data_IF_344284643563
#
_entry.id   IF_344284643563
#
_cell.length_a   1.000
_cell.length_b   1.000
_cell.length_c   1.000
_cell.angle_alpha   90.00
_cell.angle_beta   90.00
_cell.angle_gamma   90.00
#
_symmetry.space_group_name_H-M   'P 1'
#
loop_
_entity.id
_entity.type
_entity.pdbx_description
1 polymer ?
#
# COMPACT_ATOMS: atom_id res chain seq x y z
N UNK A 1 -35.82 -10.06 -47.54
CA UNK A 1 -35.87 -9.00 -46.81
C UNK A 1 -34.86 -8.56 -46.11
N UNK A 2 -34.02 -7.68 -46.26
CA UNK A 2 -33.35 -6.55 -45.45
C UNK A 2 -33.00 -5.70 -45.82
N UNK A 3 -33.56 -5.05 -44.56
CA UNK A 3 -33.85 -3.69 -44.19
C UNK A 3 -32.20 -2.91 -44.28
N UNK A 4 -32.55 -1.53 -45.44
CA UNK A 4 -31.55 -0.55 -45.77
C UNK A 4 -31.23 0.07 -44.40
N UNK A 5 -30.24 0.55 -44.45
CA UNK A 5 -29.27 1.33 -43.73
C UNK A 5 -28.74 2.40 -45.04
N UNK A 6 -29.21 3.84 -44.93
CA UNK A 6 -29.60 4.60 -45.43
C UNK A 6 -28.65 5.45 -44.94
N UNK A 7 -27.45 6.03 -44.61
CA UNK A 7 -27.03 6.98 -44.04
C UNK A 7 -26.38 7.88 -45.51
N UNK A 8 -27.38 8.79 -45.35
CA UNK A 8 -27.01 9.98 -46.69
C UNK A 8 -25.38 10.60 -45.87
N UNK A 9 -25.01 11.29 -47.22
CA UNK A 9 -24.02 12.39 -47.57
C UNK A 9 -23.46 13.18 -46.55
N UNK A 10 -22.35 13.17 -46.65
CA UNK A 10 -22.01 14.85 -47.79
C UNK A 10 -20.44 14.65 -48.37
N UNK A 11 -20.11 13.88 -49.55
CA UNK A 11 -18.76 14.11 -49.87
C UNK A 11 -18.32 14.27 -51.83
N UNK A 12 -19.58 13.03 -51.89
CA UNK A 12 -19.41 12.36 -53.76
C UNK A 12 -20.57 13.03 -54.31
N UNK A 13 -21.13 14.53 -53.85
CA UNK A 13 -22.10 14.93 -55.10
C UNK A 13 -21.85 16.01 -55.96
N UNK A 14 -20.45 15.90 -56.43
CA UNK A 14 -19.55 17.03 -57.19
C UNK A 14 -19.20 16.66 -58.13
N UNK A 15 -19.20 15.19 -58.58
CA UNK A 15 -18.21 14.98 -60.15
C UNK A 15 -18.78 14.53 -60.95
N UNK A 16 -20.60 13.81 -61.07
CA UNK A 16 -21.47 13.89 -62.26
C UNK A 16 -22.77 14.60 -61.97
N UNK A 17 -22.96 15.20 -62.16
CA UNK A 17 -24.01 16.33 -63.00
C UNK A 17 -23.54 17.28 -63.59
N UNK A 18 -23.35 16.71 -65.03
CA UNK A 18 -23.06 17.30 -66.41
C UNK A 18 -22.86 16.67 -67.52
N UNK A 19 -23.91 16.36 -67.98
CA UNK A 19 -24.73 15.56 -69.23
C UNK A 19 -25.00 14.20 -68.94
N UNK A 20 -26.32 14.03 -69.21
CA UNK A 20 -27.44 13.08 -69.36
C UNK A 20 -28.23 12.71 -67.98
N UNK A 21 -29.54 13.25 -68.08
CA UNK A 21 -30.44 12.44 -67.16
C UNK A 21 -31.50 11.09 -66.94
N UNK A 22 -30.47 9.97 -67.13
CA UNK A 22 -31.07 8.84 -66.46
C UNK A 22 -30.04 8.21 -65.14
N UNK A 23 -31.35 7.97 -64.47
CA UNK A 23 -31.33 6.99 -63.15
C UNK A 23 -30.25 6.19 -63.73
N UNK A 24 -28.54 6.01 -62.88
CA UNK A 24 -28.00 4.74 -62.53
C UNK A 24 -28.01 3.95 -61.42
N UNK A 25 -28.03 2.48 -61.77
CA UNK A 25 -28.34 2.11 -60.04
C UNK A 25 -26.60 1.38 -60.00
N UNK A 26 -26.64 1.94 -58.41
CA UNK A 26 -25.33 0.86 -57.77
C UNK A 26 -25.86 -0.09 -57.13
N UNK A 27 -25.43 -1.67 -57.36
CA UNK A 27 -25.24 -2.58 -56.30
C UNK A 27 -24.44 -3.26 -56.33
N UNK A 28 -24.00 -4.05 -55.07
CA UNK A 28 -22.68 -5.44 -54.86
C UNK A 28 -23.16 -6.72 -55.22
N UNK A 29 -22.22 -6.78 -55.96
CA UNK A 29 -22.67 -8.80 -56.37
C UNK A 29 -22.04 -9.43 -54.95
N UNK A 30 -22.14 -10.92 -55.02
CA UNK A 30 -21.80 -12.23 -53.70
C UNK A 30 -20.82 -12.30 -53.98
N UNK A 31 -20.08 -11.72 -54.33
CA UNK A 31 -18.51 -11.78 -54.10
C UNK A 31 -18.12 -10.57 -53.81
N UNK A 32 -18.37 -9.43 -53.95
CA UNK A 32 -18.36 -7.80 -52.91
C UNK A 32 -17.86 -6.96 -54.12
N UNK A 33 -18.11 -7.26 -55.62
CA UNK A 33 -17.97 -5.95 -56.38
C UNK A 33 -18.79 -5.16 -56.55
N UNK A 34 -18.73 -3.80 -57.07
CA UNK A 34 -19.37 -2.94 -57.02
C UNK A 34 -19.51 -2.91 -58.53
N UNK A 35 -20.93 -2.65 -58.93
CA UNK A 35 -21.17 -2.44 -60.11
C UNK A 35 -21.99 -1.06 -60.19
N UNK A 36 -22.16 -0.44 -61.94
CA UNK A 36 -22.68 0.62 -61.87
C UNK A 36 -23.23 0.09 -63.32
N UNK A 37 -24.60 0.37 -63.46
CA UNK A 37 -25.18 0.12 -64.61
C UNK A 37 -26.05 1.30 -65.18
N UNK A 38 -25.87 1.86 -66.24
CA UNK A 38 -26.80 3.18 -67.03
C UNK A 38 -27.77 2.50 -67.45
N UNK A 39 -28.67 2.98 -67.61
CA UNK A 39 -30.39 2.25 -67.95
C UNK A 39 -30.79 2.43 -69.51
N UNK A 40 -29.58 3.36 -70.26
CA UNK A 40 -29.67 2.97 -71.71
C UNK A 40 -28.71 2.64 -72.79
N UNK A 41 -28.33 1.22 -73.12
CA UNK A 41 -27.21 0.83 -74.07
C UNK A 41 -26.60 -0.52 -73.78
N UNK A 42 -26.82 -1.27 -74.24
CA UNK A 42 -26.21 -2.44 -73.98
C UNK A 42 -24.44 -2.45 -73.94
N UNK A 43 -23.51 -1.97 -73.85
CA UNK A 43 -22.44 -1.93 -74.38
C UNK A 43 -21.53 -0.81 -73.85
N UNK A 44 -21.77 -0.23 -72.52
CA UNK A 44 -20.43 0.29 -71.92
C UNK A 44 -20.39 -0.30 -70.39
N UNK A 45 -19.49 -1.48 -70.03
CA UNK A 45 -19.31 -2.00 -68.31
C UNK A 45 -17.80 -1.33 -68.95
N UNK A 46 -17.70 -0.35 -67.34
CA UNK A 46 -16.90 0.59 -66.94
C UNK A 46 -16.04 -0.57 -65.89
N UNK A 47 -15.11 -1.10 -65.87
CA UNK A 47 -14.55 -1.96 -65.16
C UNK A 47 -13.75 -0.97 -64.15
N UNK A 48 -13.89 -0.71 -63.08
CA UNK A 48 -13.22 -0.45 -61.83
C UNK A 48 -11.97 -1.33 -61.15
N UNK A 49 -11.00 -1.80 -61.64
CA UNK A 49 -10.00 -2.44 -61.50
C UNK A 49 -10.00 -3.33 -59.98
N UNK A 50 -9.60 -4.50 -59.76
CA UNK A 50 -9.70 -5.06 -58.48
C UNK A 50 -8.72 -4.50 -57.34
N UNK A 51 -8.66 -3.68 -56.56
CA UNK A 51 -8.38 -4.14 -55.53
C UNK A 51 -9.40 -4.18 -54.09
N UNK A 52 -8.29 -5.73 -53.58
CA UNK A 52 -9.47 -6.91 -52.77
C UNK A 52 -10.12 -5.32 -51.39
N UNK A 53 -11.20 -4.91 -52.08
CA UNK A 53 -11.71 -4.01 -50.59
C UNK A 53 -11.98 -5.25 -49.70
N UNK A 54 -12.03 -6.58 -49.55
CA UNK A 54 -11.80 -7.66 -48.41
C UNK A 54 -10.89 -7.64 -47.64
N UNK A 55 -9.55 -7.52 -48.23
CA UNK A 55 -8.14 -7.00 -47.53
C UNK A 55 -7.87 -5.55 -47.13
N UNK A 56 -8.30 -4.40 -47.78
CA UNK A 56 -7.95 -3.34 -47.26
C UNK A 56 -9.66 -3.43 -46.03
N UNK A 57 -10.37 -4.24 -45.79
CA UNK A 57 -11.43 -4.01 -44.35
C UNK A 57 -10.89 -4.69 -43.94
N UNK A 58 -10.16 -5.92 -43.87
CA UNK A 58 -9.64 -6.32 -42.65
C UNK A 58 -8.23 -5.36 -42.34
N UNK A 59 -7.61 -4.93 -43.21
CA UNK A 59 -6.58 -4.21 -42.52
C UNK A 59 -7.28 -2.77 -41.68
N UNK A 60 -8.25 -2.21 -41.83
CA UNK A 60 -8.70 -1.32 -41.81
C UNK A 60 -9.37 -1.48 -40.15
N UNK A 61 -10.08 -2.80 -40.03
CA UNK A 61 -10.10 -3.55 -38.70
C UNK A 61 -9.42 -3.87 -37.83
N UNK A 62 -8.36 -4.10 -38.44
CA UNK A 62 -7.14 -4.86 -37.51
C UNK A 62 -6.39 -3.65 -36.57
N UNK A 63 -6.49 -2.00 -37.62
CA UNK A 63 -6.20 -1.09 -37.54
C UNK A 63 -6.37 0.11 -36.32
N UNK A 64 -8.43 -0.34 -36.62
CA UNK A 64 -9.23 -0.10 -35.36
C UNK A 64 -8.95 -0.41 -33.93
N UNK A 65 -8.85 -2.03 -34.15
CA UNK A 65 -8.51 -2.69 -32.98
C UNK A 65 -7.67 -2.28 -31.81
N UNK A 66 -6.21 -2.47 -32.66
CA UNK A 66 -4.89 -1.86 -32.68
C UNK A 66 -5.42 -0.35 -31.70
N UNK A 67 -5.81 0.49 -32.28
CA UNK A 67 -5.90 2.19 -31.77
C UNK A 67 -7.20 1.54 -30.78
N UNK A 68 -8.07 1.24 -30.56
CA UNK A 68 -8.61 0.57 -29.05
C UNK A 68 -8.49 0.37 -28.08
N UNK A 69 -7.36 -0.62 -28.27
CA UNK A 69 -6.53 -1.32 -26.89
C UNK A 69 -5.47 0.30 -26.74
N UNK A 70 -4.60 0.67 -27.49
CA UNK A 70 -4.19 1.55 -27.36
C UNK A 70 -4.74 3.32 -26.67
N UNK A 71 -5.79 2.91 -27.18
CA UNK A 71 -6.79 4.21 -26.57
C UNK A 71 -7.46 3.66 -24.90
N UNK A 72 -7.60 2.53 -25.18
CA UNK A 72 -7.70 1.54 -23.86
C UNK A 72 -6.28 1.95 -22.54
N UNK A 73 -5.07 1.51 -23.03
CA UNK A 73 -3.86 2.11 -22.49
C UNK A 73 -3.81 3.30 -21.76
N UNK A 74 -3.56 4.19 -22.79
CA UNK A 74 -3.66 5.80 -22.80
C UNK A 74 -4.71 6.57 -21.71
N UNK A 75 -6.33 5.95 -21.52
CA UNK A 75 -7.62 6.03 -20.49
C UNK A 75 -6.41 5.64 -19.35
N UNK A 76 -6.25 4.43 -19.12
CA UNK A 76 -5.56 3.88 -18.10
C UNK A 76 -4.23 4.65 -17.58
N UNK A 77 -3.76 5.26 -18.24
CA UNK A 77 -2.64 6.17 -18.17
C UNK A 77 -2.92 7.41 -17.88
N UNK A 78 -4.25 7.69 -18.30
CA UNK A 78 -4.84 9.29 -17.88
C UNK A 78 -4.96 9.30 -16.62
N UNK A 79 -6.04 7.97 -16.24
CA UNK A 79 -6.64 7.77 -14.62
C UNK A 79 -5.78 7.83 -13.98
N UNK A 80 -4.40 6.75 -14.03
CA UNK A 80 -3.55 6.78 -13.22
C UNK A 80 -2.23 7.96 -12.78
N UNK A 81 -2.48 8.96 -14.22
CA UNK A 81 -1.92 10.29 -14.15
C UNK A 81 -2.42 11.37 -13.13
N UNK A 82 -3.98 11.60 -13.11
CA UNK A 82 -4.93 12.01 -12.68
C UNK A 82 -4.58 11.10 -11.05
N UNK A 83 -5.24 10.34 -10.84
CA UNK A 83 -4.74 9.67 -9.32
C UNK A 83 -3.65 10.21 -9.17
N UNK A 84 -2.64 9.74 -9.55
CA UNK A 84 -1.25 10.36 -9.17
C UNK A 84 -1.08 11.42 -8.42
N UNK A 85 -1.76 12.75 -9.82
CA UNK A 85 -1.59 14.07 -9.16
C UNK A 85 -2.86 14.57 -8.14
N UNK A 86 -3.61 13.93 -7.95
CA UNK A 86 -4.01 14.08 -6.19
C UNK A 86 -3.83 13.22 -5.50
N UNK A 87 -2.71 12.55 -5.26
CA UNK A 87 -2.10 11.60 -4.88
C UNK A 87 -0.54 12.65 -4.49
N UNK A 88 -0.67 13.94 -5.24
CA UNK A 88 1.01 14.80 -5.20
C UNK A 88 0.88 15.52 -3.51
N UNK A 89 1.65 15.76 -2.85
CA UNK A 89 1.77 17.04 -2.11
C UNK A 89 0.95 16.80 -0.81
N UNK A 90 0.64 18.05 -0.51
CA UNK A 90 -0.23 18.35 1.09
C UNK A 90 -1.81 18.36 0.31
N UNK A 91 -1.87 18.42 -0.82
CA UNK A 91 -3.53 18.39 -0.91
C UNK A 91 -3.96 16.89 -0.77
N UNK A 92 -4.13 15.78 -0.64
CA UNK A 92 -4.64 14.46 -0.39
C UNK A 92 -4.85 14.64 0.46
N UNK A 93 -3.56 14.74 1.69
CA UNK A 93 -3.50 15.35 3.08
C UNK A 93 -4.66 16.27 3.57
N UNK A 94 -4.89 17.21 3.05
CA UNK A 94 -5.85 18.08 3.43
C UNK A 94 -6.92 17.69 3.07
N UNK A 95 -7.16 17.05 1.92
CA UNK A 95 -8.73 16.58 1.95
C UNK A 95 -9.20 15.27 2.31
N UNK A 96 -8.27 14.36 3.57
CA UNK A 96 -8.92 13.42 4.49
C UNK A 96 -10.14 13.45 4.95
N UNK A 97 -11.31 12.40 5.13
CA UNK A 97 -12.47 12.91 6.07
C UNK A 97 -12.58 11.42 6.66
N UNK A 98 -12.48 11.50 7.72
CA UNK A 98 -12.98 10.01 8.46
C UNK A 98 -14.41 9.85 7.82
N UNK A 99 -14.58 8.79 7.25
CA UNK A 99 -16.17 8.28 6.45
C UNK A 99 -16.37 6.72 6.86
N UNK A 100 -15.78 6.61 8.02
CA UNK A 100 -16.06 4.79 8.43
C UNK A 100 -15.04 4.31 9.63
N UNK A 101 -15.69 3.47 10.28
CA UNK A 101 -14.67 2.30 11.46
C UNK A 101 -15.13 1.25 10.77
N UNK A 102 -13.98 0.24 11.29
CA UNK A 102 -14.47 -0.91 11.34
C UNK A 102 -14.87 -1.02 13.13
N UNK A 103 -15.43 -1.45 13.58
CA UNK A 103 -16.41 -1.94 14.93
C UNK A 103 -15.05 -2.88 15.29
N UNK A 104 -14.42 -2.94 16.11
CA UNK A 104 -13.95 -3.89 16.43
C UNK A 104 -14.43 -4.60 17.97
N UNK A 105 -15.18 -5.54 17.71
CA UNK A 105 -15.55 -5.73 18.66
C UNK A 105 -14.82 -6.73 19.63
N UNK A 106 -14.23 -6.07 20.66
CA UNK A 106 -13.59 -6.61 21.53
C UNK A 106 -13.89 -7.48 22.72
N UNK A 107 -13.65 -8.64 22.08
CA UNK A 107 -14.39 -10.48 22.95
C UNK A 107 -13.30 -10.63 24.09
N UNK A 108 -12.12 -9.87 23.79
CA UNK A 108 -10.84 -10.14 24.67
C UNK A 108 -9.96 -9.52 24.57
N UNK A 109 -9.38 -9.19 25.81
CA UNK A 109 -8.35 -8.23 26.33
C UNK A 109 -7.03 -8.37 25.68
N UNK A 110 -6.27 -7.57 25.40
CA UNK A 110 -5.19 -7.72 24.83
C UNK A 110 -4.87 -6.45 23.37
N UNK A 111 -4.67 -5.65 24.13
CA UNK A 111 -4.21 -4.31 22.90
C UNK A 111 -5.03 -4.18 21.65
N UNK A 112 -6.41 -4.59 21.57
CA UNK A 112 -6.60 -4.35 19.96
C UNK A 112 -6.42 -3.25 18.99
N UNK A 113 -6.19 -3.19 17.70
CA UNK A 113 -5.70 -2.00 16.93
C UNK A 113 -3.90 -1.86 17.26
N UNK A 114 -3.36 -2.58 17.94
CA UNK A 114 -1.79 -2.20 17.81
C UNK A 114 -1.26 -2.14 16.73
N UNK A 115 -1.40 -3.04 15.88
CA UNK A 115 -0.74 -2.87 14.47
C UNK A 115 -1.98 -3.38 13.18
N UNK A 116 -1.89 -2.11 11.92
CA UNK A 116 -2.97 -2.57 11.33
C UNK A 116 -1.93 -3.23 10.05
N UNK A 117 -2.46 -3.21 8.84
CA UNK A 117 -2.25 -3.61 7.90
C UNK A 117 -3.31 -3.77 6.62
N UNK A 118 -2.84 -3.16 5.83
CA UNK A 118 -4.26 -2.97 4.46
C UNK A 118 -3.84 -3.61 2.86
N UNK A 119 -4.62 -4.22 2.52
CA UNK A 119 -4.05 -4.50 1.16
C UNK A 119 -5.24 -4.90 0.53
N UNK A 120 -5.50 -4.74 -0.99
CA UNK A 120 -6.58 -5.47 -1.71
C UNK A 120 -7.66 -4.89 -1.10
N UNK A 121 -8.82 -5.93 -0.73
CA UNK A 121 -10.03 -5.82 -0.28
C UNK A 121 -9.73 -6.24 1.27
N UNK A 122 -8.72 -6.53 2.03
CA UNK A 122 -8.07 -6.91 3.17
C UNK A 122 -7.57 -6.05 4.13
N UNK A 123 -7.87 -6.23 5.53
CA UNK A 123 -7.25 -5.02 6.57
C UNK A 123 -7.62 -6.13 7.70
N UNK A 124 -5.95 -6.16 8.05
CA UNK A 124 -5.75 -6.86 9.28
C UNK A 124 -5.48 -6.56 10.50
N UNK A 125 -5.83 -6.40 11.72
CA UNK A 125 -5.42 -5.75 12.77
C UNK A 125 -5.26 -6.97 14.23
N UNK A 126 -4.40 -6.45 15.00
CA UNK A 126 -3.79 -7.22 15.43
C UNK A 126 -4.18 -6.87 17.70
N UNK A 127 -4.22 -7.89 18.51
CA UNK A 127 -4.32 -7.70 19.22
C UNK A 127 -2.82 -8.85 20.23
N UNK A 128 -1.80 -8.09 20.12
CA UNK A 128 -0.67 -9.10 20.67
C UNK A 128 -0.48 -9.09 21.82
N UNK A 129 -1.49 -8.93 22.96
CA UNK A 129 -1.60 -9.00 24.19
C UNK A 129 -2.83 -10.11 24.83
N UNK A 130 -3.23 -10.72 23.78
CA UNK A 130 -4.97 -11.59 23.24
C UNK A 130 -4.02 -12.73 24.27
N UNK A 131 -5.11 -13.34 25.03
CA UNK A 131 -4.62 -14.20 25.94
C UNK A 131 -5.34 -15.54 25.82
N UNK A 132 -5.96 -15.85 24.71
CA UNK A 132 -6.85 -17.24 24.02
C UNK A 132 -6.34 -18.46 23.89
N UNK A 133 -5.04 -17.90 22.98
CA UNK A 133 -4.48 -19.01 23.15
C UNK A 133 -3.28 -19.88 23.83
N UNK A 134 -2.36 -18.70 24.45
CA UNK A 134 -2.41 -18.64 25.72
C UNK A 134 -1.72 -17.20 26.15
N UNK A 135 -1.63 -16.77 27.53
CA UNK A 135 -0.74 -15.79 28.13
C UNK A 135 0.05 -14.87 26.95
N UNK A 136 -0.51 -13.64 26.63
CA UNK A 136 0.25 -13.17 26.25
C UNK A 136 0.57 -13.80 24.32
N UNK A 137 0.03 -14.49 24.16
CA UNK A 137 0.31 -15.27 22.99
C UNK A 137 0.18 -14.56 21.48
N UNK A 138 -0.77 -13.74 21.72
CA UNK A 138 -0.95 -12.61 20.62
C UNK A 138 -2.31 -13.35 19.74
N UNK A 139 -3.39 -12.20 18.91
CA UNK A 139 -4.08 -12.80 17.71
C UNK A 139 -4.22 -11.73 16.74
N UNK A 140 -4.66 -12.10 15.77
CA UNK A 140 -4.76 -11.22 14.19
C UNK A 140 -6.19 -11.55 13.67
N UNK A 141 -6.59 -10.47 13.21
CA UNK A 141 -8.08 -10.89 13.02
C UNK A 141 -7.89 -10.23 11.42
N UNK A 142 -8.36 -10.62 10.79
CA UNK A 142 -8.05 -10.69 8.72
C UNK A 142 -9.90 -10.40 8.81
N UNK A 143 -10.01 -8.85 8.50
CA UNK A 143 -11.16 -8.60 7.81
C UNK A 143 -11.55 -8.38 6.38
N UNK A 144 -12.46 -8.73 5.88
CA UNK A 144 -12.67 -8.62 4.33
C UNK A 144 -13.49 -7.23 3.77
N UNK A 145 -13.06 -5.99 3.36
CA UNK A 145 -14.05 -5.51 2.98
C UNK A 145 -14.86 -5.40 1.50
N UNK A 146 -16.21 -5.59 1.68
CA UNK A 146 -17.22 -5.36 0.42
C UNK A 146 -16.99 -3.88 -0.68
N UNK A 147 -17.73 -4.28 -1.72
CA UNK A 147 -17.82 -3.30 -2.22
C UNK A 147 -18.52 -1.88 -1.76
N UNK A 148 -19.60 -2.38 -1.04
CA UNK A 148 -20.60 -1.53 -0.22
C UNK A 148 -19.92 -0.47 1.00
N UNK A 149 -18.85 -1.00 1.06
CA UNK A 149 -18.09 -0.26 1.69
C UNK A 149 -18.14 -1.03 3.71
N UNK A 150 -19.11 -2.42 3.89
CA UNK A 150 -18.61 -3.03 5.23
C UNK A 150 -18.10 -4.05 5.00
N UNK A 151 -17.38 -4.21 6.64
CA UNK A 151 -16.45 -5.24 6.62
C UNK A 151 -17.43 -6.47 7.46
N UNK A 152 -16.55 -7.51 7.07
CA UNK A 152 -16.84 -9.21 7.92
C UNK A 152 -15.50 -9.52 8.28
N UNK A 153 -15.45 -9.96 9.29
CA UNK A 153 -14.31 -10.86 9.85
C UNK A 153 -14.28 -12.04 9.16
N UNK A 154 -12.97 -12.37 8.11
CA UNK A 154 -12.50 -13.36 7.55
C UNK A 154 -12.04 -14.82 8.18
N UNK A 155 -10.84 -14.43 9.01
CA UNK A 155 -10.05 -15.47 9.99
C UNK A 155 -10.02 -14.74 11.09
N UNK A 156 -9.26 -15.69 12.13
CA UNK A 156 -8.83 -15.27 13.20
C UNK A 156 -7.66 -16.51 13.05
N UNK A 157 -6.32 -15.25 13.08
CA UNK A 157 -4.65 -16.36 13.25
C UNK A 157 -4.12 -16.33 14.57
N UNK A 158 -4.01 -17.35 14.92
CA UNK A 158 -3.48 -17.76 16.80
C UNK A 158 -2.00 -18.30 16.65
N UNK A 159 -0.88 -17.67 16.83
CA UNK A 159 0.26 -18.37 16.72
C UNK A 159 0.33 -19.88 16.40
N UNK A 160 0.95 -20.64 15.78
CA UNK A 160 1.26 -22.24 15.65
C UNK A 160 2.19 -22.66 16.82
N UNK A 161 1.38 -23.37 17.55
CA UNK A 161 2.12 -24.05 18.80
C UNK A 161 2.59 -22.35 20.17
N UNK A 162 1.11 -21.67 20.20
CA UNK A 162 0.81 -20.68 20.96
C UNK A 162 1.60 -21.11 22.45
N UNK A 163 2.90 -20.26 22.72
CA UNK A 163 3.71 -20.19 24.08
C UNK A 163 3.11 -18.96 24.49
N UNK A 164 3.65 -18.82 26.12
CA UNK A 164 3.13 -17.71 26.91
C UNK A 164 4.24 -16.82 26.37
N UNK A 165 3.91 -15.36 25.94
CA UNK A 165 5.12 -14.02 25.68
C UNK A 165 4.77 -13.66 23.94
N UNK A 166 4.40 -15.21 23.40
CA UNK A 166 5.09 -15.41 21.60
C UNK A 166 4.52 -13.79 20.94
N UNK A 167 3.71 -12.82 21.69
CA UNK A 167 2.82 -11.71 21.05
C UNK A 167 3.01 -11.51 19.65
N UNK A 168 2.17 -12.81 18.75
CA UNK A 168 2.02 -12.77 17.56
C UNK A 168 1.03 -11.50 16.87
N UNK A 169 1.38 -10.79 16.07
CA UNK A 169 0.89 -9.67 15.77
C UNK A 169 1.23 -7.94 16.43
N UNK A 170 2.50 -8.59 16.53
CA UNK A 170 3.18 -7.46 17.52
C UNK A 170 3.36 -6.33 16.03
N UNK A 171 3.78 -6.80 15.26
CA UNK A 171 4.00 -5.67 13.89
C UNK A 171 3.48 -6.75 12.55
N UNK A 172 2.67 -6.12 11.28
CA UNK A 172 2.01 -6.73 10.35
C UNK A 172 2.35 -5.78 8.92
N UNK A 173 2.57 -6.36 8.08
CA UNK A 173 2.79 -6.14 6.73
C UNK A 173 2.33 -6.80 5.79
N UNK A 174 1.38 -6.11 4.69
CA UNK A 174 0.37 -7.29 3.77
C UNK A 174 0.65 -6.62 2.16
N UNK A 175 0.73 -6.82 1.47
CA UNK A 175 0.52 -6.80 -0.06
C UNK A 175 -0.64 -7.64 -0.44
N UNK A 176 -1.05 -7.65 -1.70
CA UNK A 176 -2.28 -8.89 -1.77
C UNK A 176 -1.74 -9.91 -2.32
N UNK A 177 -0.88 -10.53 -1.92
CA UNK A 177 -0.58 -11.62 -2.27
C UNK A 177 -0.07 -12.69 -0.78
N UNK A 178 0.77 -11.47 0.25
CA UNK A 178 0.70 -12.28 1.25
C UNK A 178 0.59 -11.55 2.47
N UNK A 179 0.11 -11.91 3.60
CA UNK A 179 0.28 -11.45 5.04
C UNK A 179 1.34 -11.39 5.85
N UNK A 180 2.09 -10.88 6.43
CA UNK A 180 3.75 -11.01 7.22
C UNK A 180 2.94 -10.42 8.30
N UNK A 181 3.26 -11.43 9.82
CA UNK A 181 2.94 -11.42 10.71
C UNK A 181 3.92 -11.32 11.69
N UNK A 182 4.34 -10.52 12.65
CA UNK A 182 5.79 -10.38 13.59
C UNK A 182 5.12 -10.31 15.22
N UNK A 183 6.38 -11.78 15.51
CA UNK A 183 6.55 -11.46 16.81
C UNK A 183 7.65 -11.28 17.53
N UNK A 184 7.21 -10.12 18.67
CA UNK A 184 8.97 -9.97 19.61
C UNK A 184 8.35 -10.56 20.30
N UNK A 185 9.49 -10.91 21.11
CA UNK A 185 9.85 -12.26 22.98
C UNK A 185 9.86 -10.94 23.31
N UNK A 186 9.50 -11.78 24.94
CA UNK A 186 9.62 -10.72 26.31
C UNK A 186 11.24 -11.65 26.17
N UNK A 187 11.93 -10.81 27.23
CA UNK A 187 13.41 -11.18 27.80
C UNK A 187 13.79 -11.87 28.80
N UNK A 188 12.78 -12.95 29.24
CA UNK A 188 12.77 -14.23 29.85
C UNK A 188 12.93 -15.02 29.08
N UNK A 189 12.42 -14.88 28.19
CA UNK A 189 12.39 -16.46 27.38
C UNK A 189 13.45 -16.12 26.20
N UNK A 190 14.68 -16.87 26.30
CA UNK A 190 15.69 -17.18 25.09
C UNK A 190 15.53 -17.35 23.86
N UNK A 191 14.14 -16.95 23.31
CA UNK A 191 13.56 -16.25 22.03
C UNK A 191 13.54 -15.06 21.60
N UNK A 192 14.19 -15.29 20.36
CA UNK A 192 14.89 -13.63 19.64
C UNK A 192 13.67 -13.07 18.87
N UNK A 193 12.64 -13.84 18.80
CA UNK A 193 11.37 -13.30 18.00
C UNK A 193 10.84 -13.45 16.56
N UNK A 194 10.43 -13.41 15.89
CA UNK A 194 9.95 -14.32 14.78
C UNK A 194 9.22 -13.26 14.25
N UNK A 195 9.14 -13.87 12.46
CA UNK A 195 7.80 -14.01 11.68
C UNK A 195 7.02 -14.53 11.33
N UNK A 196 5.69 -14.95 10.63
CA UNK A 196 5.21 -15.80 9.71
C UNK A 196 4.86 -15.10 8.50
N UNK A 197 4.77 -15.95 7.20
CA UNK A 197 3.53 -15.11 6.21
C UNK A 197 2.81 -16.40 5.82
N UNK A 198 1.67 -15.59 5.63
CA UNK A 198 0.27 -16.54 4.93
C UNK A 198 0.09 -15.87 3.67
N UNK A 199 -0.34 -17.07 3.46
CA UNK A 199 -0.59 -17.32 1.65
C UNK A 199 -2.40 -16.15 1.56
N UNK A 200 -1.89 -15.15 0.62
CA UNK A 200 -3.55 -15.11 0.40
C UNK A 200 -4.23 -15.18 -0.95
N UNK A 201 -5.35 -15.76 -1.09
CA UNK A 201 -5.55 -16.79 -2.44
C UNK A 201 -5.48 -15.16 -3.63
N UNK A 202 -5.22 -15.66 -5.13
CA UNK A 202 -5.15 -14.50 -6.32
C UNK A 202 -6.28 -14.19 -5.90
N UNK A 203 -7.16 -13.73 -5.63
CA UNK A 203 -8.10 -13.49 -6.10
C UNK A 203 -8.78 -12.47 -4.65
N UNK A 204 -7.92 -12.52 -3.77
CA UNK A 204 -8.37 -11.78 -2.68
C UNK A 204 -9.20 -12.18 -1.74
N UNK A 205 -10.07 -13.58 -1.89
CA UNK A 205 -11.13 -13.81 -1.36
C UNK A 205 -11.09 -14.75 0.03
N UNK A 206 -9.36 -15.64 0.19
CA UNK A 206 -9.12 -16.28 0.90
C UNK A 206 -7.74 -16.14 2.14
N UNK A 207 -7.48 -16.28 3.34
CA UNK A 207 -6.28 -16.52 3.64
C UNK A 207 -5.82 -17.83 4.00
N UNK A 208 -4.77 -18.70 3.72
CA UNK A 208 -4.32 -19.66 4.37
C UNK A 208 -4.26 -19.59 5.67
N UNK A 209 -4.64 -20.28 6.82
CA UNK A 209 -4.16 -19.78 8.36
C UNK A 209 -3.02 -20.63 8.85
N UNK A 210 -2.42 -21.74 7.59
CA UNK A 210 -0.91 -22.47 7.99
C UNK A 210 -0.54 -21.15 7.35
N UNK A 211 0.74 -20.97 8.17
CA UNK A 211 2.11 -19.88 7.77
C UNK A 211 2.90 -21.24 6.51
N UNK A 212 2.47 -20.15 5.09
CA UNK A 212 3.45 -20.60 4.30
C UNK A 212 4.83 -20.71 4.78
N UNK A 213 5.50 -19.57 5.75
CA UNK A 213 6.97 -19.63 5.86
C UNK A 213 6.66 -19.26 7.34
N UNK A 214 8.07 -19.60 7.85
CA UNK A 214 8.47 -19.13 9.33
C UNK A 214 9.53 -19.09 9.35
N UNK A 215 10.01 -18.07 10.42
CA UNK A 215 11.49 -17.43 10.26
C UNK A 215 11.38 -16.58 11.63
N UNK A 216 12.47 -17.26 12.23
CA UNK A 216 12.85 -17.48 13.57
C UNK A 216 14.31 -16.09 13.21
N UNK A 217 14.16 -15.14 14.34
CA UNK A 217 15.54 -14.29 14.87
C UNK A 217 16.94 -14.68 14.95
N UNK A 218 17.54 -14.32 14.35
CA UNK A 218 19.17 -15.05 14.93
C UNK A 218 19.14 -14.59 15.78
N UNK A 219 19.99 -15.68 16.25
CA UNK A 219 20.61 -16.42 17.70
C UNK A 219 21.27 -15.64 18.46
N UNK A 220 20.84 -14.37 19.14
CA UNK A 220 21.63 -13.14 19.65
C UNK A 220 20.42 -12.96 20.54
N UNK A 221 20.83 -12.99 21.85
CA UNK A 221 19.88 -12.80 23.49
C UNK A 221 19.26 -11.50 23.14
N UNK A 222 17.59 -11.44 23.11
CA UNK A 222 17.14 -10.24 23.25
C UNK A 222 16.77 -9.37 22.03
N UNK A 223 17.22 -9.98 20.80
CA UNK A 223 16.82 -8.79 19.72
C UNK A 223 15.71 -8.51 19.65
N UNK A 224 14.27 -8.85 19.51
CA UNK A 224 13.18 -8.63 19.53
C UNK A 224 12.59 -8.80 18.14
N UNK A 225 13.48 -9.23 17.57
CA UNK A 225 13.25 -9.72 15.81
C UNK A 225 11.84 -9.99 15.73
N UNK A 226 11.31 -9.01 14.29
CA UNK A 226 9.71 -9.30 13.76
C UNK A 226 9.07 -8.08 14.92
N UNK A 227 9.80 -7.08 15.14
CA UNK A 227 9.05 -6.35 16.04
C UNK A 227 8.27 -5.25 15.18
N UNK A 228 9.03 -5.09 14.28
CA UNK A 228 8.85 -4.21 12.95
C UNK A 228 8.63 -4.74 11.66
N UNK A 229 7.64 -4.59 11.08
CA UNK A 229 7.75 -4.97 9.22
C UNK A 229 7.18 -3.91 8.55
N UNK A 230 8.07 -3.63 7.40
CA UNK A 230 7.69 -3.43 6.28
C UNK A 230 7.74 -3.65 4.80
N UNK A 231 7.05 -3.94 3.81
CA UNK A 231 7.00 -4.62 2.90
C UNK A 231 6.62 -3.36 2.00
N UNK A 232 7.56 -3.46 0.31
CA UNK A 232 7.10 -2.37 -0.82
C UNK A 232 7.80 -3.13 -1.79
N UNK A 233 6.90 -4.04 -2.26
CA UNK A 233 7.19 -4.58 -3.66
C UNK A 233 7.69 -6.28 -3.38
N UNK A 234 8.83 -6.27 -3.56
CA UNK A 234 9.81 -7.34 -3.53
C UNK A 234 10.75 -7.55 -2.00
N UNK A 235 11.10 -5.82 -1.48
CA UNK A 235 11.50 -5.66 -0.34
C UNK A 235 10.85 -6.10 0.93
N UNK A 236 10.97 -6.88 1.72
CA UNK A 236 10.68 -6.87 3.22
C UNK A 236 11.91 -6.50 4.18
N UNK A 237 11.59 -5.37 4.97
CA UNK A 237 12.85 -5.00 6.36
C UNK A 237 12.31 -5.35 7.50
N UNK A 238 12.70 -6.28 8.09
CA UNK A 238 12.34 -6.36 9.24
C UNK A 238 12.82 -6.17 10.41
N UNK A 239 13.18 -5.36 11.64
CA UNK A 239 13.34 -4.69 12.43
C UNK A 239 12.90 -5.21 13.96
N UNK A 240 14.55 -4.94 14.42
CA UNK A 240 15.33 -5.75 15.91
C UNK A 240 15.10 -4.73 16.82
N UNK A 241 15.33 -5.14 17.83
CA UNK A 241 15.47 -3.75 18.89
C UNK A 241 16.99 -3.83 19.03
N UNK A 242 17.50 -2.05 19.33
CA UNK A 242 19.18 -2.33 18.95
C UNK A 242 19.43 -1.73 19.87
N UNK A 243 20.39 -2.08 20.93
CA UNK A 243 20.71 -1.74 22.25
C UNK A 243 22.48 -1.00 21.29
N UNK A 244 22.92 0.32 21.31
CA UNK A 244 23.73 0.60 20.72
C UNK A 244 25.55 0.51 21.31
N UNK A 245 24.92 0.59 23.05
CA UNK A 245 26.01 0.42 23.80
C UNK A 245 26.44 -0.91 23.85
N UNK A 246 26.02 -1.81 22.76
CA UNK A 246 26.37 -3.38 23.04
C UNK A 246 27.70 -3.32 21.91
N UNK A 247 28.51 -3.88 22.42
CA UNK A 247 29.82 -4.00 21.49
C UNK A 247 30.25 -5.37 21.00
N UNK A 248 29.91 -5.81 19.75
CA UNK A 248 29.91 -4.66 18.71
C UNK A 248 28.40 -4.43 18.65
N UNK A 249 27.90 -3.15 18.34
CA UNK A 249 26.41 -2.91 18.22
C UNK A 249 25.46 -3.81 17.36
N UNK A 250 24.86 -4.60 17.58
CA UNK A 250 24.05 -5.95 16.82
C UNK A 250 23.73 -5.05 15.57
N UNK A 251 23.30 -5.66 14.67
CA UNK A 251 22.23 -5.73 13.16
C UNK A 251 20.98 -5.06 13.72
N UNK A 252 20.51 -4.41 13.46
CA UNK A 252 19.04 -3.67 13.74
C UNK A 252 17.61 -3.89 12.98
N UNK A 253 18.32 -3.98 11.78
CA UNK A 253 17.20 -4.12 10.77
C UNK A 253 17.92 -5.32 9.07
N UNK A 254 17.09 -6.45 9.08
CA UNK A 254 17.31 -7.21 8.32
C UNK A 254 16.29 -7.33 6.86
N UNK A 255 17.08 -7.08 5.60
CA UNK A 255 16.45 -7.15 4.40
C UNK A 255 16.35 -8.51 3.74
N UNK A 256 15.37 -9.05 3.53
CA UNK A 256 14.68 -10.09 2.80
C UNK A 256 13.98 -9.57 1.74
N UNK A 257 14.51 -10.63 0.27
CA UNK A 257 13.81 -10.74 -0.79
C UNK A 257 12.76 -11.53 -1.26
N UNK A 258 11.59 -11.10 -1.71
CA UNK A 258 10.62 -12.10 -2.02
C UNK A 258 11.62 -13.09 -3.25
N UNK A 259 11.19 -14.51 -2.88
CA UNK A 259 11.57 -15.68 -3.86
C UNK A 259 10.85 -15.49 -5.09
N UNK A 260 11.48 -16.89 -5.79
CA UNK A 260 10.86 -16.78 -7.33
C UNK A 260 9.49 -17.19 -7.15
N UNK A 261 8.90 -17.97 -6.29
CA UNK A 261 7.62 -18.50 -6.18
C UNK A 261 6.19 -17.38 -5.88
N UNK A 262 7.13 -16.03 -5.40
CA UNK A 262 6.27 -14.79 -4.85
C UNK A 262 5.79 -14.65 -3.60
N UNK A 263 5.90 -15.95 -2.92
CA UNK A 263 5.20 -16.04 -1.58
C UNK A 263 6.15 -16.26 -0.24
N UNK A 264 7.45 -16.65 -0.49
CA UNK A 264 8.53 -16.31 0.48
C UNK A 264 9.48 -15.08 0.39
N UNK A 265 10.21 -15.35 1.06
CA UNK A 265 11.16 -14.43 1.08
C UNK A 265 12.46 -14.80 2.18
N UNK A 266 12.71 -14.64 1.18
CA UNK A 266 14.73 -15.17 1.34
C UNK A 266 15.69 -13.72 2.20
N UNK A 267 16.07 -14.08 3.22
CA UNK A 267 17.13 -13.36 3.86
C UNK A 267 18.49 -12.75 2.88
N UNK A 268 18.50 -11.49 2.68
CA UNK A 268 19.95 -10.66 1.77
C UNK A 268 20.43 -10.53 3.01
N UNK A 269 20.76 -9.48 3.97
CA UNK A 269 21.57 -9.07 4.40
C UNK A 269 21.07 -7.93 5.73
N UNK A 270 21.82 -8.43 6.46
CA UNK A 270 21.68 -7.21 7.91
C UNK A 270 22.27 -5.45 7.10
N UNK A 271 21.43 -4.81 7.59
CA UNK A 271 21.66 -3.45 7.33
C UNK A 271 22.10 -2.61 9.12
N UNK A 272 23.92 -2.79 8.95
CA UNK A 272 24.27 -2.05 9.94
C UNK A 272 23.78 -0.71 10.41
N UNK A 273 23.56 -0.63 11.89
CA UNK A 273 22.77 0.55 12.93
C UNK A 273 23.83 1.51 12.70
N UNK A 274 25.49 1.68 12.26
CA UNK A 274 26.02 2.67 11.53
C UNK A 274 25.77 3.45 11.57
N UNK A 275 24.70 3.50 10.84
CA UNK A 275 23.99 4.88 9.89
C UNK A 275 23.14 5.84 10.63
N UNK A 276 23.05 5.55 12.05
CA UNK A 276 21.96 5.93 13.00
C UNK A 276 22.49 6.93 13.56
N UNK A 277 22.85 7.93 13.42
CA UNK A 277 22.68 9.55 14.34
C UNK A 277 22.10 8.85 15.98
N UNK A 278 23.26 8.58 17.07
CA UNK A 278 23.24 8.57 18.24
C UNK A 278 23.06 7.39 18.69
N UNK A 279 23.66 7.10 20.52
CA UNK A 279 23.01 6.11 21.47
C UNK A 279 21.74 5.91 21.82
N UNK A 280 20.93 5.93 21.25
CA UNK A 280 19.69 5.67 22.18
C UNK A 280 19.15 4.33 20.93
N UNK A 281 18.33 3.48 22.22
CA UNK A 281 18.05 2.14 22.56
C UNK A 281 16.69 2.38 21.79
N UNK A 282 16.69 1.12 20.27
CA UNK A 282 15.55 1.76 19.18
C UNK A 282 14.72 0.88 19.72
N UNK A 283 13.40 1.37 19.81
CA UNK A 283 12.05 1.33 19.70
C UNK A 283 11.95 1.12 17.96
N UNK A 284 12.26 0.55 17.25
CA UNK A 284 12.04 0.67 15.42
C UNK A 284 11.00 0.08 14.84
N UNK A 285 9.92 1.90 14.37
CA UNK A 285 8.91 1.48 13.84
C UNK A 285 9.80 1.79 11.88
N UNK A 286 8.96 1.06 11.20
CA UNK A 286 9.37 1.16 9.63
C UNK A 286 8.35 1.14 9.20
N UNK A 287 8.56 2.47 7.88
CA UNK A 287 8.05 2.29 6.31
C UNK A 287 8.95 2.63 5.38
N UNK A 288 8.86 1.79 4.57
CA UNK A 288 9.06 1.52 3.39
C UNK A 288 8.11 1.60 2.23
N UNK A 289 9.15 2.65 0.94
CA UNK A 289 8.40 2.82 -0.07
C UNK A 289 9.36 2.90 -1.25
N UNK A 290 9.40 2.26 -2.13
CA UNK A 290 10.59 1.64 -3.05
C UNK A 290 11.76 2.08 -2.47
N UNK A 291 12.99 2.89 -2.93
CA UNK A 291 14.04 2.46 -1.91
C UNK A 291 14.00 4.07 -1.19
N UNK A 292 12.86 4.18 -0.30
CA UNK A 292 13.07 5.21 0.29
C UNK A 292 12.57 4.43 1.94
N UNK A 293 13.43 4.25 3.39
CA UNK A 293 13.23 3.98 4.09
C UNK A 293 13.29 4.55 5.79
N UNK A 294 12.11 4.49 6.24
CA UNK A 294 12.12 5.68 7.23
C UNK A 294 12.26 4.72 8.71
N UNK A 295 13.00 4.86 9.41
CA UNK A 295 12.87 4.11 10.36
C UNK A 295 12.69 5.62 11.37
N UNK A 296 11.67 4.76 12.71
CA UNK A 296 11.57 5.90 13.82
C UNK A 296 12.35 5.73 14.91
N UNK A 297 12.47 6.13 15.94
CA UNK A 297 13.38 5.68 16.97
C UNK A 297 12.75 6.56 18.13
N UNK A 298 12.27 5.99 19.50
CA UNK A 298 11.96 6.16 20.71
C UNK A 298 12.79 5.42 21.86
N UNK A 299 13.14 6.52 23.14
CA UNK A 299 14.10 6.00 24.08
C UNK A 299 13.24 5.49 25.17
N UNK A 300 13.55 3.87 25.19
CA UNK A 300 13.01 3.57 26.46
C UNK A 300 13.70 3.61 27.72
N UNK A 301 15.00 4.76 27.69
CA UNK A 301 15.09 4.79 29.25
C UNK A 301 14.21 5.87 30.13
N UNK A 302 13.56 5.14 31.29
CA UNK A 302 12.97 6.12 32.36
C UNK A 302 13.54 7.18 32.89
N UNK A 303 13.02 8.16 32.56
CA UNK A 303 13.24 9.57 33.10
C UNK A 303 13.78 10.18 31.74
N UNK A 304 14.26 10.05 30.27
CA UNK A 304 14.54 10.69 29.22
C UNK A 304 13.24 10.57 28.24
N UNK A 305 12.95 12.08 28.17
CA UNK A 305 11.89 12.26 27.24
C UNK A 305 11.97 11.55 26.22
N UNK A 306 10.18 11.08 26.02
CA UNK A 306 10.15 10.14 24.97
C UNK A 306 9.77 10.88 23.32
N UNK A 307 10.47 11.78 22.96
CA UNK A 307 9.89 12.82 22.13
C UNK A 307 10.01 12.05 20.52
N UNK A 308 10.75 11.37 20.88
CA UNK A 308 10.85 10.56 19.53
C UNK A 308 11.58 11.34 18.21
N UNK A 309 12.31 10.43 17.11
CA UNK A 309 12.81 10.51 16.11
C UNK A 309 12.17 9.76 15.07
N UNK A 310 12.44 10.38 14.01
CA UNK A 310 12.16 9.51 12.77
C UNK A 310 13.30 9.62 11.53
N UNK A 311 13.99 9.00 11.33
CA UNK A 311 15.21 9.01 10.15
C UNK A 311 14.80 8.55 9.20
N UNK A 312 15.13 9.43 8.08
CA UNK A 312 14.71 9.01 6.36
C UNK A 312 16.21 8.27 6.14
N UNK A 313 15.71 7.68 5.11
CA UNK A 313 17.54 7.19 4.64
C UNK A 313 16.65 6.81 3.12
N UNK A 314 17.96 6.75 2.08
CA UNK A 314 17.95 5.94 0.71
C UNK A 314 18.28 4.48 0.87
N UNK A 315 17.66 3.75 0.83
CA UNK A 315 18.17 2.25 0.66
C UNK A 315 18.37 1.75 -0.82
N UNK A 316 19.76 2.07 -0.80
CA UNK A 316 20.25 1.18 -2.53
C UNK A 316 20.17 -0.23 -2.46
N UNK A 317 19.48 -0.39 -3.46
CA UNK A 317 19.18 -2.49 -3.65
C UNK A 317 19.62 -2.76 -5.19
N UNK A 318 20.82 -1.62 -5.66
CA UNK A 318 20.60 -1.99 -7.18
C UNK A 318 21.49 -3.21 -7.46
N UNK A 319 22.55 -3.45 -6.37
CA UNK A 319 23.09 -4.96 -5.99
C UNK A 319 22.55 -5.26 -4.47
N UNK A 320 21.67 -6.62 -4.60
CA UNK A 320 20.92 -6.74 -3.27
C UNK A 320 22.06 -7.03 -2.05
N UNK A 321 23.12 -7.86 -2.45
CA UNK A 321 23.84 -8.09 -1.68
C UNK A 321 25.02 -7.12 -1.49
N UNK A 322 24.91 -5.83 -1.94
CA UNK A 322 25.86 -4.59 -1.45
C UNK A 322 24.14 -3.99 -1.07
N UNK A 323 23.22 -4.16 -0.67
CA UNK A 323 22.45 -3.35 0.11
C UNK A 323 22.71 -2.58 1.16
N UNK A 324 22.92 -0.95 0.96
CA UNK A 324 23.49 -0.27 1.88
C UNK A 324 22.22 1.20 2.20
N UNK A 325 22.23 1.86 3.65
CA UNK A 325 21.59 2.74 3.68
C UNK A 325 22.26 4.13 3.22
N UNK A 326 21.65 5.17 3.24
CA UNK A 326 22.28 6.40 3.28
C UNK A 326 21.58 7.63 3.80
N UNK A 327 21.83 8.17 4.56
CA UNK A 327 20.95 9.09 5.57
C UNK A 327 20.76 9.82 4.58
N UNK A 328 19.14 10.37 4.83
CA UNK A 328 19.02 11.77 4.30
C UNK A 328 18.11 12.72 5.38
N UNK A 329 17.53 12.46 5.92
CA UNK A 329 16.86 13.04 6.69
C UNK A 329 16.58 13.16 8.51
N UNK A 330 16.36 13.94 9.27
CA UNK A 330 16.00 14.03 10.91
C UNK A 330 14.94 14.27 11.02
N UNK A 331 13.67 13.75 11.24
CA UNK A 331 12.44 14.66 12.04
C UNK A 331 12.14 14.24 12.97
N UNK A 332 11.42 15.61 13.70
CA UNK A 332 11.05 14.94 15.32
C UNK A 332 10.15 16.12 15.98
N UNK A 333 9.62 15.88 16.62
CA UNK A 333 8.27 16.67 17.08
C UNK A 333 9.02 17.90 17.79
N UNK A 334 7.88 18.60 18.24
CA UNK A 334 7.91 19.75 19.26
C UNK A 334 7.80 19.81 20.58
N UNK A 335 6.89 18.74 20.67
CA UNK A 335 6.02 18.10 22.18
C UNK A 335 6.69 17.55 22.65
N UNK A 336 6.87 17.34 23.77
CA UNK A 336 7.64 15.97 24.40
C UNK A 336 7.23 15.15 24.74
N UNK A 337 7.39 14.17 24.96
CA UNK A 337 6.72 12.74 25.47
C UNK A 337 5.40 12.23 24.44
N UNK A 338 5.42 13.00 23.51
CA UNK A 338 3.93 12.96 21.76
C UNK A 338 3.99 11.41 21.56
N UNK A 339 5.49 10.67 21.63
CA UNK A 339 5.34 9.18 21.50
C UNK A 339 5.71 9.18 19.70
N UNK A 340 6.15 10.73 18.80
CA UNK A 340 6.48 11.00 17.77
C UNK A 340 7.28 9.48 16.87
N UNK A 341 7.04 9.04 16.61
CA UNK A 341 7.37 7.60 15.41
C UNK A 341 6.95 6.35 15.91
N UNK A 342 6.23 6.64 17.01
CA UNK A 342 5.80 5.58 16.99
C UNK A 342 4.96 4.39 16.23
N UNK A 343 4.20 5.50 14.97
CA UNK A 343 3.85 4.62 13.78
C UNK A 343 4.49 5.13 12.52
N UNK A 344 4.49 4.49 11.44
CA UNK A 344 5.38 5.62 10.44
C UNK A 344 4.46 4.60 9.00
N UNK A 345 4.11 5.22 8.13
CA UNK A 345 3.32 4.70 7.31
C UNK A 345 3.59 5.90 5.88
N UNK A 346 3.92 5.26 4.65
CA UNK A 346 4.46 6.00 3.49
C UNK A 346 3.08 5.97 2.66
N UNK A 347 2.21 7.49 2.15
CA UNK A 347 1.48 7.37 0.88
C UNK A 347 2.34 8.17 0.00
N UNK A 348 3.03 7.26 -1.54
CA UNK A 348 3.57 7.41 -2.27
C UNK A 348 4.60 8.31 -1.72
N UNK A 349 5.04 9.63 -1.93
CA UNK A 349 6.18 10.28 -1.31
C UNK A 349 5.91 10.85 -0.05
N UNK A 350 4.71 11.06 1.05
CA UNK A 350 4.44 11.63 1.93
C UNK A 350 4.96 10.77 2.89
N UNK A 351 5.72 10.96 3.97
CA UNK A 351 5.55 10.07 5.07
C UNK A 351 4.50 10.66 5.99
N UNK A 352 3.98 9.74 6.80
CA UNK A 352 2.76 9.64 8.24
C UNK A 352 3.55 9.55 8.95
N UNK A 353 3.66 10.36 10.39
CA UNK A 353 3.91 9.83 11.35
C UNK A 353 3.16 10.09 12.64
N UNK A 354 3.17 9.11 13.42
CA UNK A 354 2.08 9.04 14.51
C UNK A 354 2.85 9.34 15.69
N UNK A 355 1.86 10.37 16.63
CA UNK A 355 2.14 11.03 18.22
C UNK A 355 1.11 10.29 18.84
N UNK A 356 0.87 9.25 19.11
CA UNK A 356 -0.18 8.89 19.64
C UNK A 356 -0.30 9.71 21.50
N UNK A 357 0.47 9.93 21.80
CA UNK A 357 0.72 10.56 23.40
C UNK A 357 0.47 12.00 23.84
N UNK A 358 0.35 12.66 22.51
CA UNK A 358 0.22 14.28 22.16
C UNK A 358 -1.65 14.11 23.01
N UNK A 359 -1.15 15.54 23.54
CA UNK A 359 -2.37 16.38 24.17
C UNK A 359 -3.06 15.43 25.22
N UNK A 360 -2.46 15.00 25.82
CA UNK A 360 -2.90 13.83 27.04
C UNK A 360 -3.14 12.25 26.33
N UNK A 361 -2.50 12.21 25.70
CA UNK A 361 -2.78 11.10 24.85
C UNK A 361 -4.29 10.88 24.06
N UNK A 362 -4.43 12.11 23.89
CA UNK A 362 -5.67 12.03 22.65
C UNK A 362 -4.52 11.96 20.78
N UNK A 363 -3.85 11.96 21.14
CA UNK A 363 -3.27 11.25 19.60
C UNK A 363 -3.32 12.52 18.49
N UNK A 364 -2.03 12.35 17.87
CA UNK A 364 -2.27 12.97 16.21
C UNK A 364 -1.49 12.06 15.20
N UNK A 365 -1.90 12.62 13.90
CA UNK A 365 -0.31 12.18 12.82
C UNK A 365 -0.12 13.40 12.10
N UNK A 366 1.30 13.63 12.27
CA UNK A 366 2.17 14.49 11.51
C UNK A 366 2.39 14.19 9.72
N UNK A 367 1.96 14.85 8.71
CA UNK A 367 2.50 14.71 7.82
C UNK A 367 3.61 15.27 7.34
N UNK A 368 4.80 14.25 6.49
CA UNK A 368 6.06 15.43 5.51
C UNK A 368 6.10 14.60 4.44
N UNK A 369 6.69 15.62 3.41
CA UNK A 369 6.67 15.63 1.94
C UNK A 369 7.88 16.18 1.95
N UNK A 370 8.62 15.53 0.40
CA UNK A 370 10.30 16.05 0.42
C UNK A 370 9.78 17.85 -0.39
N UNK A 371 10.61 18.61 0.51
CA UNK A 371 10.60 19.82 0.25
C UNK A 371 10.74 20.00 -1.98
N UNK A 372 10.84 20.55 -3.00
CA UNK A 372 11.17 20.85 -4.09
C UNK A 372 12.65 21.54 -3.88
N UNK A 373 13.42 20.90 -4.11
CA UNK A 373 15.14 21.14 -3.75
C UNK A 373 15.14 22.77 -4.23
N UNK A 374 15.82 23.61 -2.94
CA UNK A 374 15.90 25.10 -2.64
C UNK A 374 17.56 25.49 -4.32
N UNK A 375 17.25 24.66 -5.15
CA UNK A 375 18.32 25.17 -6.17
C UNK A 375 19.25 24.89 -5.87
N UNK A 376 20.42 24.47 -4.56
CA UNK A 376 21.14 24.42 -3.95
C UNK A 376 21.96 23.59 -4.67
N UNK A 377 21.41 22.31 -4.85
CA UNK A 377 22.25 21.24 -5.34
C UNK A 377 22.21 20.08 -4.11
N UNK A 378 21.67 20.58 -3.02
CA UNK A 378 21.42 19.94 -1.56
C UNK A 378 20.14 18.86 -1.76
N UNK A 379 19.95 17.38 -1.43
CA UNK A 379 18.85 17.14 -1.26
C UNK A 379 17.82 17.68 -0.75
N UNK A 380 16.25 17.72 -0.91
CA UNK A 380 15.30 18.55 -0.75
C UNK A 380 15.13 17.96 1.10
N UNK A 381 15.05 18.62 2.31
CA UNK A 381 14.44 17.81 3.28
C UNK A 381 13.06 17.67 2.84
N UNK A 382 12.73 16.68 3.90
CA UNK A 382 11.43 16.61 3.90
C UNK A 382 10.75 17.64 4.71
N UNK A 383 9.54 18.55 4.60
CA UNK A 383 9.17 19.40 5.39
C UNK A 383 7.09 19.12 5.60
N UNK A 384 7.56 20.18 6.60
CA UNK A 384 6.11 19.94 7.60
C UNK A 384 4.60 19.58 6.37
N UNK A 385 3.70 19.10 5.94
CA UNK A 385 3.11 19.65 5.18
C UNK A 385 1.34 19.80 5.70
N UNK A 386 1.18 19.22 7.06
CA UNK A 386 0.14 19.05 7.69
C UNK A 386 0.36 18.11 9.37
N UNK A 387 -0.85 18.35 9.59
CA UNK A 387 -1.34 17.08 10.71
C UNK A 387 -2.94 16.79 10.68
N UNK A 388 -3.18 15.80 11.06
CA UNK A 388 -4.43 15.23 11.27
C UNK A 388 -4.46 14.74 12.83
N UNK A 389 -5.61 15.67 13.56
CA UNK A 389 -6.20 15.25 15.18
C UNK A 389 -7.29 13.97 15.05
N UNK A 390 -7.41 13.82 16.37
CA UNK A 390 -8.17 12.82 16.30
C UNK A 390 -9.68 13.15 16.37
N UNK A 391 -10.33 12.65 15.14
CA UNK A 391 -11.63 13.13 14.96
C UNK A 391 -12.94 13.45 15.98
N UNK A 392 -12.48 12.16 17.21
CA UNK A 392 -13.67 11.96 18.18
C UNK A 392 -13.16 13.18 19.08
N UNK A 393 -11.86 13.68 19.25
CA UNK A 393 -11.04 14.63 20.49
C UNK A 393 -11.56 14.08 21.74
N UNK A 394 -11.57 12.70 22.39
CA UNK A 394 -11.36 11.96 23.16
C UNK A 394 -9.96 11.70 23.82
N UNK A 395 -9.62 12.42 25.11
CA UNK A 395 -8.85 11.90 25.81
C UNK A 395 -7.98 10.86 26.08
N UNK A 396 -7.14 10.35 25.72
CA UNK A 396 -6.58 8.74 25.85
C UNK A 396 -7.46 8.23 25.10
N UNK A 397 -7.68 8.60 23.27
CA UNK A 397 -8.09 7.64 22.20
C UNK A 397 -6.46 6.95 21.39
N UNK A 398 -5.56 7.76 21.70
CA UNK A 398 -4.03 7.29 21.41
C UNK A 398 -4.26 7.18 19.80
N UNK A 399 -4.72 8.27 19.14
CA UNK A 399 -4.87 8.40 17.67
C UNK A 399 -3.69 8.38 17.40
N UNK A 400 -3.19 7.36 16.24
CA UNK A 400 -2.16 7.30 15.20
C UNK A 400 -1.28 6.07 15.70
N UNK A 401 -1.75 5.92 16.88
CA UNK A 401 -1.14 4.49 17.20
C UNK A 401 -0.03 3.44 16.31
N UNK A 402 -1.34 3.29 15.16
CA UNK A 402 -0.67 2.13 13.81
C UNK A 402 -1.32 2.80 12.33
N UNK A 403 -0.90 2.68 11.70
CA UNK A 403 -1.02 2.94 10.32
C UNK A 403 -0.59 2.25 9.28
N UNK A 404 -1.82 1.79 8.32
CA UNK A 404 -1.44 1.70 7.08
C UNK A 404 -2.21 2.26 6.19
N UNK A 405 -1.59 1.88 5.13
CA UNK A 405 -2.25 2.71 3.49
C UNK A 405 -2.17 1.60 2.56
N UNK A 406 -3.73 1.58 2.23
CA UNK A 406 -3.71 0.89 0.63
C UNK A 406 -4.45 2.01 -0.60
N UNK A 407 -3.42 1.83 -1.46
CA UNK A 407 -3.95 3.03 -2.43
C UNK A 407 -4.04 4.23 -2.16
N UNK A 408 -5.11 5.12 -1.98
CA UNK A 408 -5.64 6.71 -1.84
C UNK A 408 -6.06 6.27 0.02
N UNK A 409 -6.72 5.50 0.58
CA UNK A 409 -7.47 5.36 1.51
C UNK A 409 -5.90 4.70 2.68
N UNK A 410 -6.39 5.83 3.67
CA UNK A 410 -5.07 5.66 5.12
C UNK A 410 -6.34 4.74 6.31
N UNK A 411 -5.75 3.36 6.90
CA UNK A 411 -6.40 3.07 8.22
C UNK A 411 -5.50 3.65 9.56
N UNK A 412 -6.13 4.12 10.06
CA UNK A 412 -5.99 4.57 11.46
C UNK A 412 -6.42 3.57 12.42
N UNK A 413 -5.61 3.21 13.60
CA UNK A 413 -6.15 2.80 14.70
C UNK A 413 -6.23 3.83 15.76
N UNK A 414 -7.18 3.93 17.04
CA UNK A 414 -7.08 4.26 18.38
C UNK A 414 -7.78 3.64 19.03
N UNK A 415 -7.20 3.90 19.99
CA UNK A 415 -7.51 2.95 22.15
C UNK A 415 -8.47 3.97 22.55
N UNK A 416 -9.39 3.43 22.54
CA UNK A 416 -10.81 4.09 23.71
C UNK A 416 -10.12 3.62 25.30
N UNK A 417 -9.98 4.34 25.84
CA UNK A 417 -10.12 4.52 27.46
C UNK A 417 -11.45 5.10 28.04
N UNK A 418 -12.35 4.32 28.64
CA UNK A 418 -13.46 5.11 29.02
C UNK A 418 -12.65 6.18 30.44
N UNK A 419 -13.67 7.64 30.28
CA UNK A 419 -13.15 8.42 31.02
C UNK A 419 -13.35 7.92 32.96
N UNK A 420 -13.79 6.82 33.05
CA UNK A 420 -14.06 6.16 34.49
C UNK A 420 -13.08 5.81 35.07
N UNK A 421 -11.89 5.57 34.12
CA UNK A 421 -10.68 4.59 34.42
C UNK A 421 -10.76 2.76 34.43
N UNK A 422 -11.97 2.40 33.49
CA UNK A 422 -12.23 0.76 32.90
C UNK A 422 -11.32 1.01 31.91
N UNK A 423 -10.72 -0.40 31.78
CA UNK A 423 -10.43 0.06 30.19
C UNK A 423 -11.43 -1.31 29.94
N UNK A 424 -11.75 -0.10 28.53
CA UNK A 424 -12.63 -1.14 27.49
C UNK A 424 -11.74 -1.38 26.82
N UNK A 425 -11.07 -2.48 26.36
CA UNK A 425 -10.21 -2.58 25.23
C UNK A 425 -11.04 -2.38 23.95
N UNK A 426 -11.78 -1.79 23.37
CA UNK A 426 -12.25 -1.30 22.61
C UNK A 426 -11.21 -0.31 21.96
N UNK A 427 -10.42 -0.97 20.83
CA UNK A 427 -9.92 -0.35 19.63
C UNK A 427 -10.63 -0.23 18.44
N UNK A 428 -10.79 1.23 17.89
CA UNK A 428 -11.26 1.63 16.50
C UNK A 428 -10.50 2.15 15.50
N UNK A 429 -10.91 1.39 14.51
CA UNK A 429 -9.73 1.47 12.96
C UNK A 429 -10.69 2.56 12.46
N UNK A 430 -10.13 3.64 12.37
CA UNK A 430 -10.87 5.21 11.43
C UNK A 430 -10.19 4.81 10.02
N UNK A 431 -11.20 5.11 9.31
CA UNK A 431 -10.97 5.08 7.87
C UNK A 431 -11.14 6.39 7.34
N UNK A 432 -9.95 6.73 6.64
CA UNK A 432 -9.66 8.38 5.87
C UNK A 432 -9.69 7.99 4.49
N UNK A 433 -10.58 8.71 3.42
CA UNK A 433 -10.45 8.34 1.92
C UNK A 433 -10.04 10.29 1.34
N UNK A 434 -9.68 10.61 0.61
CA UNK A 434 -9.35 11.73 -0.50
C UNK A 434 -10.83 12.22 -0.45
#
# INVERSE_FOLDING_TARGET
MAVVWVMWLWAVGWVVSGVVGEEAQIFVDEVGDLHLEAASTNSSRVWLGSTDLGQELATLRAAVDELRVENARLRAEQVALRQAARMTGSWWFRHLYDQGSIPIHAIYDGNMGFAVAAAGNLVAVSAPKNNIAAANAGLVHVYRRYPDGSFSLMVNLFPPNAQVGDEMGFALAMDTRVLIVGARTDRQLENNGAFWVFAISNDGTSLDSNPLQFVEGPLSIGLNFGRSLSLSGDLLVVGARCDPDNLPPPDCLFLYHRGSSGDNFVFVKALSASAFPSSRTLLVSLALSGTRLAVATLSETPGNSLDGAAYIFHLDTTVLANASLTWQATLSSDEPNDLFGRSLCFVNEILLIGAPAQGDHVGRILAYAPSSSNGDGLEAPYGYVGELANPGQMDFARFGMAMSTHLDTLYVSSFQRHPNGTMSDTGHIHIFYP
#
